data_IF_604518503491
#
_entry.id   IF_604518503491
#
_cell.length_a   1.000
_cell.length_b   1.000
_cell.length_c   1.000
_cell.angle_alpha   90.00
_cell.angle_beta   90.00
_cell.angle_gamma   90.00
#
_symmetry.space_group_name_H-M   'P 1'
#
loop_
_entity.id
_entity.type
_entity.pdbx_description
1 polymer ?
#
# COMPACT_ATOMS: atom_id res chain seq x y z
N UNK A 1 25.23 13.69 28.51
CA UNK A 1 26.14 13.16 27.46
C UNK A 1 25.83 13.55 26.45
N UNK A 2 26.89 14.25 25.63
CA UNK A 2 26.42 14.40 24.14
C UNK A 2 25.65 13.37 23.44
N UNK A 3 24.59 13.80 22.81
CA UNK A 3 24.12 12.91 21.53
C UNK A 3 24.90 12.56 20.59
N UNK A 4 25.57 11.35 20.78
CA UNK A 4 26.04 10.50 19.27
C UNK A 4 25.65 10.80 18.41
N UNK A 5 26.73 10.97 17.01
CA UNK A 5 25.60 10.21 16.02
C UNK A 5 24.82 9.35 15.84
N UNK A 6 24.85 8.59 16.60
CA UNK A 6 24.20 7.22 16.76
C UNK A 6 22.97 7.52 16.86
N UNK A 7 22.52 8.36 18.17
CA UNK A 7 21.76 8.41 19.08
C UNK A 7 20.82 9.54 17.85
N UNK A 8 20.92 10.13 17.05
CA UNK A 8 20.23 11.26 16.33
C UNK A 8 19.42 10.10 15.03
N UNK A 9 20.18 8.87 14.82
CA UNK A 9 19.60 8.22 13.25
C UNK A 9 19.34 6.72 13.68
N UNK A 10 19.53 6.68 14.65
CA UNK A 10 19.00 4.84 15.33
C UNK A 10 17.87 5.22 16.08
N UNK A 11 17.28 6.64 16.68
CA UNK A 11 16.11 6.66 17.47
C UNK A 11 15.15 6.58 16.49
N UNK A 12 15.02 7.74 15.35
CA UNK A 12 14.18 7.59 14.47
C UNK A 12 13.82 6.26 13.68
N UNK A 13 14.96 5.46 13.21
CA UNK A 13 14.87 3.88 13.03
C UNK A 13 14.13 3.06 13.93
N UNK A 14 14.04 3.33 15.37
CA UNK A 14 13.59 1.71 16.00
C UNK A 14 11.85 2.22 16.34
N UNK A 15 11.58 4.23 15.82
CA UNK A 15 10.19 4.38 15.65
C UNK A 15 9.45 3.81 14.43
N UNK A 16 10.48 4.01 13.70
CA UNK A 16 9.89 3.11 11.93
C UNK A 16 9.75 2.08 12.31
N UNK A 17 10.93 1.39 12.44
CA UNK A 17 10.53 -0.12 12.87
C UNK A 17 9.02 -0.51 13.65
N UNK A 18 8.96 0.40 14.70
CA UNK A 18 7.88 0.32 15.43
C UNK A 18 6.35 0.33 14.82
N UNK A 19 6.31 1.27 14.34
CA UNK A 19 5.31 1.59 13.43
C UNK A 19 5.11 0.89 12.46
N UNK A 20 6.41 0.37 11.67
CA UNK A 20 6.29 -0.60 10.10
C UNK A 20 5.95 -2.08 10.96
N UNK A 21 6.07 -2.43 11.77
CA UNK A 21 5.55 -3.98 12.73
C UNK A 21 3.96 -3.43 13.24
N UNK A 22 3.36 -2.35 13.63
CA UNK A 22 2.20 -2.45 13.68
C UNK A 22 1.51 -2.03 12.82
N UNK A 23 1.93 -1.62 11.16
CA UNK A 23 1.08 -1.70 10.36
C UNK A 23 1.16 -3.02 9.45
N UNK A 24 2.18 -3.75 10.27
CA UNK A 24 1.98 -5.07 9.21
C UNK A 24 1.16 -6.02 10.00
N UNK A 25 0.93 -5.39 11.52
CA UNK A 25 -0.43 -6.49 11.63
C UNK A 25 -1.92 -6.19 11.23
N UNK A 26 -1.90 -5.02 10.67
CA UNK A 26 -3.03 -4.11 10.04
C UNK A 26 -3.27 -5.25 8.64
N UNK A 27 -2.26 -5.37 8.20
CA UNK A 27 -1.59 -5.72 7.05
C UNK A 27 -2.25 -7.31 7.08
N UNK A 28 -1.54 -8.06 7.87
CA UNK A 28 -1.99 -9.27 8.24
C UNK A 28 -3.48 -9.49 7.97
N UNK A 29 -4.15 -8.88 9.07
CA UNK A 29 -5.37 -8.76 9.52
C UNK A 29 -6.59 -8.17 7.66
N UNK A 30 -6.27 -7.69 7.41
CA UNK A 30 -6.33 -7.39 5.97
C UNK A 30 -6.43 -8.59 4.40
N UNK A 31 -5.07 -8.98 4.81
CA UNK A 31 -5.28 -10.62 4.23
C UNK A 31 -5.95 -11.69 4.39
N UNK A 32 -6.26 -11.69 5.41
CA UNK A 32 -7.28 -13.31 5.80
C UNK A 32 -8.29 -12.55 5.96
N UNK A 33 -8.91 -11.40 6.27
CA UNK A 33 -10.73 -11.07 5.61
C UNK A 33 -10.62 -11.25 3.78
N UNK A 34 -9.47 -11.00 3.22
CA UNK A 34 -9.10 -11.26 1.76
C UNK A 34 -9.65 -12.45 1.83
N UNK A 35 -8.47 -13.56 2.49
CA UNK A 35 -8.83 -14.75 2.01
C UNK A 35 -10.17 -15.92 2.00
N UNK A 36 -10.87 -15.26 3.54
CA UNK A 36 -11.91 -16.02 3.77
C UNK A 36 -13.15 -15.33 3.17
N UNK A 37 -13.45 -14.58 2.31
CA UNK A 37 -14.33 -14.00 1.92
C UNK A 37 -14.46 -13.35 0.81
N UNK A 38 -12.78 -13.86 -0.48
CA UNK A 38 -13.41 -13.88 -1.48
C UNK A 38 -12.88 -14.83 -2.44
N UNK A 39 -13.56 -15.81 -2.46
CA UNK A 39 -13.07 -17.11 -3.02
C UNK A 39 -13.38 -17.08 -3.89
N UNK A 40 -14.34 -16.50 -5.07
CA UNK A 40 -14.05 -16.05 -6.70
C UNK A 40 -13.17 -15.47 -7.60
N UNK A 41 -12.14 -14.65 -6.57
CA UNK A 41 -11.44 -13.60 -7.34
C UNK A 41 -10.41 -14.36 -8.57
N UNK A 42 -9.94 -13.65 -9.24
CA UNK A 42 -8.89 -14.13 -10.46
C UNK A 42 -7.65 -14.67 -9.64
N UNK A 43 -7.16 -15.90 -10.33
CA UNK A 43 -5.63 -16.05 -9.89
C UNK A 43 -4.61 -14.74 -9.69
N UNK A 44 -4.78 -14.23 -10.98
CA UNK A 44 -3.57 -13.19 -10.66
C UNK A 44 -3.89 -12.02 -9.99
N UNK A 45 -4.91 -11.75 -9.23
CA UNK A 45 -4.95 -11.24 -8.09
C UNK A 45 -4.63 -11.60 -6.81
N UNK A 46 -4.79 -12.85 -6.34
CA UNK A 46 -4.30 -13.81 -5.64
C UNK A 46 -2.81 -14.43 -5.43
N UNK A 47 -2.19 -14.04 -6.92
CA UNK A 47 -0.98 -14.01 -6.99
C UNK A 47 -0.34 -12.71 -6.63
N UNK A 48 -0.48 -11.24 -7.15
CA UNK A 48 -0.24 -10.41 -6.37
C UNK A 48 -0.34 -10.34 -4.79
N UNK A 49 -1.45 -10.43 -3.84
CA UNK A 49 -1.86 -10.66 -3.04
C UNK A 49 -0.67 -11.31 -2.37
N UNK A 50 -0.52 -12.33 -2.79
CA UNK A 50 1.05 -13.56 -2.16
C UNK A 50 2.13 -12.76 -2.18
N UNK A 51 2.63 -12.16 -3.37
CA UNK A 51 3.62 -11.70 -3.82
C UNK A 51 3.70 -10.37 -2.70
N UNK A 52 3.03 -9.80 -2.39
CA UNK A 52 3.02 -8.44 -1.67
C UNK A 52 3.26 -8.71 -0.23
N UNK A 53 2.11 -10.08 0.20
CA UNK A 53 2.59 -10.53 1.69
C UNK A 53 3.64 -11.11 1.86
N UNK A 54 4.66 -11.89 0.95
CA UNK A 54 5.62 -12.61 1.28
C UNK A 54 6.95 -11.24 0.97
N UNK A 55 7.03 -10.58 0.38
CA UNK A 55 7.86 -8.64 0.23
C UNK A 55 7.44 -8.02 1.52
N UNK A 56 6.29 -7.85 1.79
CA UNK A 56 5.80 -7.53 3.33
C UNK A 56 6.41 -7.93 4.54
N UNK A 57 6.99 -9.10 4.30
CA UNK A 57 7.07 -10.26 5.78
C UNK A 57 8.72 -9.90 5.84
N UNK A 58 9.13 -10.52 4.39
CA UNK A 58 10.39 -10.23 4.15
C UNK A 58 11.24 -8.68 4.79
N UNK A 59 10.52 -7.70 4.52
CA UNK A 59 11.29 -6.06 4.73
C UNK A 59 11.00 -5.97 5.95
N UNK A 60 10.09 -6.82 6.97
CA UNK A 60 9.67 -6.76 8.79
C UNK A 60 11.25 -7.52 9.08
N UNK A 61 11.05 -8.89 8.42
CA UNK A 61 12.52 -9.27 8.78
C UNK A 61 13.66 -8.82 8.60
N UNK A 62 13.67 -8.48 7.57
CA UNK A 62 14.89 -7.43 7.15
C UNK A 62 15.29 -6.69 8.13
N UNK A 63 14.35 -5.64 8.36
CA UNK A 63 13.97 -4.93 9.58
C UNK A 63 14.95 -5.15 11.32
N UNK A 64 14.26 -6.35 11.16
CA UNK A 64 14.57 -6.28 12.30
C UNK A 64 15.61 -7.01 12.56
N UNK A 65 16.40 -7.81 11.75
CA UNK A 65 17.49 -7.95 11.37
C UNK A 65 18.86 -7.70 11.59
N UNK A 66 18.35 -6.28 11.00
CA UNK A 66 19.70 -5.51 10.94
C UNK A 66 19.38 -4.68 12.28
N UNK A 67 18.18 -4.49 13.11
CA UNK A 67 18.26 -3.87 14.68
C UNK A 67 19.06 -4.50 15.45
N UNK A 68 18.57 -6.04 15.79
CA UNK A 68 19.20 -6.73 16.12
C UNK A 68 20.77 -6.95 15.90
N UNK A 69 20.91 -7.15 14.86
CA UNK A 69 22.66 -7.07 14.47
C UNK A 69 23.14 -5.54 15.25
N UNK A 70 22.48 -4.54 14.77
CA UNK A 70 23.11 -3.24 15.00
C UNK A 70 22.84 -2.40 16.62
N UNK A 71 22.13 -3.00 17.02
CA UNK A 71 21.64 -2.60 18.49
C UNK A 71 21.94 -3.52 19.57
N UNK A 72 21.98 -4.66 19.33
CA UNK A 72 22.13 -5.94 20.47
C UNK A 72 23.43 -6.52 20.34
N UNK A 73 23.92 -7.27 19.22
CA UNK A 73 25.06 -8.31 18.94
C UNK A 73 26.23 -6.75 18.86
N UNK A 74 26.46 -6.09 18.31
CA UNK A 74 27.46 -4.87 17.71
C UNK A 74 27.05 -3.71 18.61
N UNK A 75 26.77 -3.57 20.20
CA UNK A 75 26.27 -2.64 20.59
C UNK A 75 27.51 -1.65 21.10
N UNK A 76 27.34 -0.49 21.13
CA UNK A 76 28.62 -0.02 21.72
C UNK A 76 29.56 0.75 20.48
N UNK A 77 29.74 -0.47 19.26
CA UNK A 77 30.45 -0.02 18.00
C UNK A 77 30.30 1.14 17.17
N UNK A 78 31.14 1.64 17.44
CA UNK A 78 30.44 3.32 16.30
C UNK A 78 30.73 3.01 14.57
N UNK A 79 31.70 1.74 14.71
CA UNK A 79 32.14 1.70 13.48
C UNK A 79 30.92 0.60 12.36
N UNK A 80 30.18 -0.11 13.20
CA UNK A 80 29.18 -0.80 12.87
C UNK A 80 27.79 0.12 12.54
N UNK A 81 28.08 1.41 13.49
CA UNK A 81 26.59 1.79 13.54
C UNK A 81 27.16 3.24 12.46
N UNK A 82 27.89 3.39 12.15
CA UNK A 82 28.00 4.36 10.99
C UNK A 82 27.74 3.58 9.48
N UNK A 83 28.36 2.55 9.44
CA UNK A 83 28.07 1.50 8.27
C UNK A 83 26.50 1.25 7.89
N UNK A 84 25.71 1.56 6.80
CA UNK A 84 24.65 0.53 6.48
C UNK A 84 24.87 -0.90 6.20
N UNK A 85 24.51 -1.97 6.83
CA UNK A 85 24.88 -3.31 6.03
C UNK A 85 24.21 -3.46 4.66
N UNK A 86 24.28 -5.02 4.62
CA UNK A 86 24.04 -5.37 2.91
C UNK A 86 22.16 -5.97 3.60
N UNK A 87 21.52 -5.93 5.05
CA UNK A 87 20.35 -6.14 4.92
C UNK A 87 19.22 -5.02 4.57
N UNK A 88 20.26 -3.73 5.58
CA UNK A 88 19.51 -2.53 5.03
C UNK A 88 19.11 -1.52 3.55
N UNK A 89 20.68 -2.46 2.91
CA UNK A 89 20.61 -1.65 1.71
C UNK A 89 19.08 -2.24 0.83
N UNK A 90 19.25 -3.64 1.15
CA UNK A 90 18.03 -4.58 0.58
C UNK A 90 16.75 -3.56 0.85
N UNK A 91 16.03 -2.61 1.90
CA UNK A 91 15.12 -2.18 1.98
C UNK A 91 14.18 -1.51 1.25
N UNK A 92 15.13 -0.51 0.25
CA UNK A 92 14.90 0.55 -0.68
C UNK A 92 14.49 -0.36 -2.32
N UNK A 93 15.20 -1.44 -2.05
CA UNK A 93 14.87 -2.25 -3.65
C UNK A 93 13.22 -3.32 -3.04
N UNK A 94 13.15 -3.23 -2.07
CA UNK A 94 12.33 -4.22 -1.94
C UNK A 94 10.71 -3.18 -1.92
N UNK A 95 10.75 -2.08 -0.99
CA UNK A 95 9.79 -0.66 -1.27
C UNK A 95 9.76 -0.40 -2.33
N UNK A 96 10.89 -0.37 -3.63
CA UNK A 96 10.67 -0.10 -4.66
C UNK A 96 9.76 -0.93 -5.79
N UNK A 97 9.99 -2.45 -5.34
CA UNK A 97 9.46 -3.14 -6.35
C UNK A 97 7.39 -3.33 -5.40
N UNK A 98 7.27 -3.33 -4.42
CA UNK A 98 5.96 -3.24 -3.72
C UNK A 98 5.55 -2.07 -3.98
N UNK A 99 5.92 -0.56 -4.13
CA UNK A 99 5.82 0.20 -4.57
C UNK A 99 4.78 0.34 -5.84
N UNK A 100 5.90 -0.26 -7.34
CA UNK A 100 5.51 -0.65 -7.98
C UNK A 100 4.19 -1.66 -8.64
N UNK A 101 4.26 -2.55 -8.04
CA UNK A 101 3.13 -3.73 -7.69
C UNK A 101 1.79 -3.03 -7.82
N UNK A 102 2.11 -2.24 -6.27
CA UNK A 102 0.91 -1.53 -6.11
C UNK A 102 0.27 -0.52 -7.00
N UNK A 103 1.23 0.25 -7.66
CA UNK A 103 0.45 1.27 -9.24
C UNK A 103 0.25 0.66 -10.22
N UNK A 104 1.29 -0.33 -10.65
CA UNK A 104 0.54 -1.37 -11.66
C UNK A 104 -1.18 -2.13 -11.32
N UNK A 105 -1.14 -2.53 -10.37
CA UNK A 105 -2.31 -2.90 -9.87
C UNK A 105 -3.55 -1.50 -10.02
N UNK A 106 -2.96 -0.35 -9.81
CA UNK A 106 -4.35 1.01 -9.50
C UNK A 106 -4.15 1.03 -11.01
N UNK A 107 -3.42 0.99 -12.22
CA UNK A 107 -3.24 1.53 -13.34
C UNK A 107 -4.24 0.63 -13.95
N UNK A 108 -4.09 -0.83 -14.28
CA UNK A 108 -4.80 -1.82 -14.48
C UNK A 108 -6.18 -1.48 -14.13
N UNK A 109 -6.68 -1.10 -12.73
CA UNK A 109 -8.22 -0.79 -12.41
C UNK A 109 -8.50 0.74 -13.45
N UNK A 110 -7.76 1.55 -13.69
CA UNK A 110 -7.93 2.74 -13.98
C UNK A 110 -8.40 2.66 -15.44
N UNK A 111 -7.43 1.57 -15.85
CA UNK A 111 -7.18 0.95 -17.60
C UNK A 111 -8.78 0.82 -17.80
N UNK A 112 -9.29 -0.32 -17.15
CA UNK A 112 -10.35 -0.82 -16.83
C UNK A 112 -12.23 0.05 -16.86
N UNK A 113 -11.75 0.66 -15.88
CA UNK A 113 -12.48 1.79 -15.94
C UNK A 113 -12.83 3.04 -16.52
N UNK A 114 -11.36 3.34 -17.48
CA UNK A 114 -11.62 4.56 -17.98
C UNK A 114 -11.39 4.04 -20.05
N UNK A 115 -11.15 2.96 -20.21
CA UNK A 115 -10.16 2.26 -21.41
C UNK A 115 -9.56 3.02 -22.01
N UNK A 116 -8.74 4.34 -21.25
CA UNK A 116 -7.77 4.74 -21.84
C UNK A 116 -6.40 4.30 -21.29
N UNK A 117 -5.60 3.71 -22.71
CA UNK A 117 -4.41 3.44 -22.78
C UNK A 117 -2.99 4.29 -22.59
N UNK A 118 -3.23 5.62 -22.83
CA UNK A 118 -2.52 6.48 -22.38
C UNK A 118 -1.90 6.75 -21.09
N UNK A 119 -3.29 6.76 -20.40
CA UNK A 119 -3.22 7.46 -18.70
C UNK A 119 -2.56 6.10 -18.31
N UNK A 120 -2.93 4.82 -18.83
CA UNK A 120 -1.87 3.69 -18.01
C UNK A 120 -0.63 3.87 -18.71
N UNK A 121 -0.18 4.10 -19.27
CA UNK A 121 1.01 4.44 -20.11
C UNK A 121 2.52 5.43 -19.08
N UNK A 122 1.59 6.80 -18.45
CA UNK A 122 1.94 7.47 -17.84
C UNK A 122 2.63 7.22 -16.26
N UNK A 123 1.14 6.37 -15.95
CA UNK A 123 1.24 5.29 -14.54
C UNK A 123 2.46 4.69 -14.40
N UNK A 124 2.32 3.67 -15.68
CA UNK A 124 3.09 2.57 -15.66
C UNK A 124 5.09 3.06 -15.79
N UNK A 125 5.10 4.74 -16.51
CA UNK A 125 6.82 5.01 -16.61
C UNK A 125 6.80 6.02 -15.34
N UNK A 126 6.23 6.55 -14.58
CA UNK A 126 6.37 6.63 -13.37
C UNK A 126 6.63 5.89 -12.82
N UNK A 127 6.00 4.73 -12.69
CA UNK A 127 6.59 3.67 -11.88
C UNK A 127 7.45 2.72 -11.46
N UNK A 128 7.68 2.92 -13.09
CA UNK A 128 9.14 2.46 -13.46
C UNK A 128 10.24 3.18 -13.04
N UNK A 129 10.33 4.16 -13.39
CA UNK A 129 11.15 5.39 -12.88
C UNK A 129 11.68 5.11 -11.42
N UNK A 130 10.07 5.38 -10.46
CA UNK A 130 10.47 4.91 -8.77
C UNK A 130 11.08 3.38 -8.91
N UNK A 131 10.53 2.18 -9.63
CA UNK A 131 11.53 1.04 -9.48
C UNK A 131 12.83 1.23 -9.41
N UNK A 132 13.46 1.98 -10.77
CA UNK A 132 14.71 1.77 -10.93
C UNK A 132 15.09 3.23 -10.03
N UNK A 133 14.78 3.65 -9.56
CA UNK A 133 15.46 4.31 -8.63
C UNK A 133 16.07 4.04 -7.33
N UNK A 134 14.70 3.03 -6.83
CA UNK A 134 14.67 2.08 -5.43
C UNK A 134 15.67 1.23 -5.44
N UNK A 135 16.11 0.18 -6.35
CA UNK A 135 17.16 -0.49 -6.82
C UNK A 135 18.14 0.08 -7.23
N UNK A 136 18.71 1.69 -7.55
CA UNK A 136 19.81 2.60 -7.97
C UNK A 136 20.40 2.35 -6.64
N UNK A 137 19.17 3.45 -5.29
CA UNK A 137 19.64 3.38 -3.68
C UNK A 137 20.01 2.06 -2.96
N UNK A 138 19.36 1.01 -3.53
CA UNK A 138 20.17 -0.24 -3.26
C UNK A 138 21.65 -0.31 -3.71
N UNK A 139 21.49 -0.68 -4.48
CA UNK A 139 23.28 -0.70 -4.92
C UNK A 139 24.09 0.88 -4.91
N UNK A 140 23.68 1.83 -4.59
CA UNK A 140 24.68 2.85 -3.63
C UNK A 140 24.86 2.76 -2.48
N UNK A 141 23.72 2.16 -1.63
CA UNK A 141 23.98 2.01 -0.32
C UNK A 141 24.69 0.82 -0.36
N UNK A 142 24.94 -0.02 -0.78
CA UNK A 142 26.56 -1.07 -0.92
C UNK A 142 27.66 -0.87 -1.39
N UNK A 143 27.49 0.75 -2.35
CA UNK A 143 28.50 1.22 -2.54
C UNK A 143 29.65 1.75 -2.05
N UNK A 144 28.37 2.69 -1.26
CA UNK A 144 28.78 3.81 -0.28
C UNK A 144 28.25 3.41 1.01
N UNK A 145 28.52 2.43 2.11
CA UNK A 145 27.89 2.05 3.27
C UNK A 145 27.72 2.96 4.13
N UNK A 146 28.63 4.04 4.42
CA UNK A 146 28.79 4.79 5.39
C UNK A 146 27.46 6.27 5.39
N UNK A 147 26.73 6.31 6.31
CA UNK A 147 25.63 7.27 6.29
C UNK A 147 25.65 8.48 5.85
N UNK A 148 26.68 8.53 6.43
CA UNK A 148 27.03 10.48 6.85
C UNK A 148 27.08 10.85 5.10
N UNK A 149 27.45 9.96 4.27
CA UNK A 149 27.60 10.01 2.39
C UNK A 149 26.42 9.87 1.89
N UNK A 150 25.36 9.70 2.39
CA UNK A 150 24.39 9.50 1.33
C UNK A 150 23.72 10.51 0.73
N UNK A 151 23.93 11.60 0.95
CA UNK A 151 24.05 13.08 -0.19
C UNK A 151 24.15 12.28 -1.62
N UNK A 152 25.38 11.74 -1.71
CA UNK A 152 26.09 11.19 -3.32
C UNK A 152 25.07 11.08 -4.42
N UNK A 153 23.68 9.96 -3.36
CA UNK A 153 23.17 9.51 -4.01
C UNK A 153 21.85 9.79 -4.29
N UNK A 154 21.60 11.40 -2.81
CA UNK A 154 20.39 12.08 -3.00
C UNK A 154 19.49 12.29 -3.88
N UNK A 155 19.96 12.42 -5.19
CA UNK A 155 19.33 12.87 -6.79
C UNK A 155 18.56 11.49 -7.01
N UNK A 156 18.97 10.04 -6.89
CA UNK A 156 18.66 8.85 -7.38
C UNK A 156 17.16 8.72 -6.38
N UNK A 157 17.58 9.25 -5.05
CA UNK A 157 16.69 9.27 -4.09
C UNK A 157 15.28 10.06 -4.12
N UNK A 158 15.47 11.28 -4.27
CA UNK A 158 14.64 12.07 -4.37
C UNK A 158 13.41 12.15 -5.63
N UNK A 159 14.19 12.12 -6.85
CA UNK A 159 13.69 11.27 -8.40
C UNK A 159 12.40 10.52 -8.10
N UNK A 160 12.95 8.69 -6.84
CA UNK A 160 12.57 8.11 -7.33
C UNK A 160 10.99 8.31 -6.23
N UNK A 161 11.19 9.51 -4.82
CA UNK A 161 10.13 10.04 -3.99
C UNK A 161 8.87 10.60 -4.73
N UNK A 162 9.81 11.80 -5.19
CA UNK A 162 9.15 12.78 -6.37
C UNK A 162 7.71 11.85 -7.58
N UNK A 163 8.87 11.07 -8.25
CA UNK A 163 8.00 10.07 -9.20
C UNK A 163 6.72 9.52 -8.25
N UNK A 164 7.29 8.65 -7.54
CA UNK A 164 6.20 8.02 -6.55
C UNK A 164 4.57 8.71 -5.77
N UNK A 165 5.22 10.07 -5.70
CA UNK A 165 4.35 10.96 -5.14
C UNK A 165 3.60 11.74 -6.43
N UNK A 166 3.97 12.21 -7.73
CA UNK A 166 3.13 12.44 -8.68
C UNK A 166 2.50 11.10 -9.07
N UNK A 167 2.30 10.04 -8.77
CA UNK A 167 1.78 9.05 -9.39
C UNK A 167 0.61 8.55 -8.46
N UNK A 168 0.98 8.83 -7.24
CA UNK A 168 0.25 8.58 -6.27
C UNK A 168 -1.09 9.85 -6.59
N UNK A 169 -1.03 11.13 -6.47
CA UNK A 169 -1.69 12.22 -6.89
C UNK A 169 -2.21 11.62 -8.01
N UNK A 170 -1.68 11.22 -8.88
CA UNK A 170 -2.39 11.10 -10.69
C UNK A 170 -3.39 9.95 -10.29
N UNK A 171 -3.38 8.76 -10.36
CA UNK A 171 -3.55 7.73 -9.61
C UNK A 171 -4.98 7.96 -8.69
N UNK A 172 -4.40 8.78 -7.65
CA UNK A 172 -5.87 8.70 -6.67
C UNK A 172 -7.19 9.90 -7.41
N UNK A 173 -6.53 10.89 -8.47
CA UNK A 173 -7.35 12.06 -8.68
C UNK A 173 -8.46 11.12 -10.08
N UNK A 174 -7.53 10.21 -10.60
CA UNK A 174 -8.01 9.72 -11.65
C UNK A 174 -9.28 8.69 -11.51
N UNK A 175 -8.73 7.49 -10.35
CA UNK A 175 -9.45 6.68 -9.80
C UNK A 175 -11.11 7.65 -9.40
N UNK A 176 -10.62 8.97 -8.75
CA UNK A 176 -11.93 9.65 -8.16
C UNK A 176 -13.09 10.07 -9.03
N UNK A 177 -11.83 10.63 -10.30
CA UNK A 177 -12.83 11.14 -11.77
C UNK A 177 -13.73 10.39 -12.32
N UNK A 178 -13.04 9.27 -12.14
CA UNK A 178 -13.87 7.91 -12.99
C UNK A 178 -14.65 7.51 -12.46
N UNK A 179 -14.97 7.13 -10.92
CA UNK A 179 -15.68 6.40 -10.14
C UNK A 179 -17.02 7.80 -9.97
N UNK A 180 -16.76 8.70 -10.48
CA UNK A 180 -17.94 9.82 -10.42
C UNK A 180 -18.45 9.76 -11.79
N UNK A 181 -17.65 9.30 -12.82
CA UNK A 181 -18.11 9.84 -13.69
C UNK A 181 -19.17 8.36 -14.24
N UNK A 182 -18.84 7.10 -13.64
CA UNK A 182 -19.93 5.51 -13.84
C UNK A 182 -20.84 5.96 -12.82
N UNK A 183 -21.63 7.05 -12.38
CA UNK A 183 -22.55 6.85 -11.14
C UNK A 183 -23.95 6.28 -12.58
N UNK A 184 -24.48 5.10 -12.08
CA UNK A 184 -25.47 4.34 -12.94
C UNK A 184 -26.90 4.55 -12.33
N UNK A 185 -26.59 5.69 -11.56
CA UNK A 185 -28.58 5.85 -11.26
C UNK A 185 -29.23 4.75 -10.64
N UNK A 186 -28.55 3.69 -10.15
CA UNK A 186 -29.03 2.60 -9.08
C UNK A 186 -28.74 2.73 -8.03
N UNK A 187 -29.57 2.71 -6.82
CA UNK A 187 -29.54 3.15 -5.11
C UNK A 187 -28.62 2.26 -4.63
N UNK A 188 -28.73 0.93 -5.01
CA UNK A 188 -27.93 0.17 -4.34
C UNK A 188 -26.65 -0.12 -4.44
N UNK A 189 -26.36 -0.15 -6.14
CA UNK A 189 -25.00 0.41 -6.60
C UNK A 189 -24.35 0.88 -6.54
N UNK A 190 -24.95 2.37 -6.32
CA UNK A 190 -24.28 3.73 -6.26
C UNK A 190 -23.92 4.12 -4.82
N UNK A 191 -24.45 3.36 -4.27
CA UNK A 191 -23.86 3.73 -2.74
C UNK A 191 -22.76 2.77 -2.40
N UNK A 192 -22.29 1.22 -2.86
CA UNK A 192 -21.61 0.50 -2.80
C UNK A 192 -20.17 1.37 -3.71
N UNK A 193 -20.42 2.09 -4.82
CA UNK A 193 -19.99 2.80 -5.59
C UNK A 193 -19.08 3.76 -4.65
N UNK A 194 -19.76 4.62 -3.98
CA UNK A 194 -19.70 5.94 -3.10
C UNK A 194 -18.71 5.35 -1.94
N UNK A 195 -18.83 3.98 -1.34
CA UNK A 195 -18.18 3.21 -0.15
C UNK A 195 -16.67 2.98 -0.54
N UNK A 196 -16.70 2.70 -2.20
CA UNK A 196 -15.49 2.05 -2.53
C UNK A 196 -14.33 3.67 -2.86
N UNK A 197 -15.15 4.85 -3.22
CA UNK A 197 -14.49 5.92 -3.54
C UNK A 197 -14.21 6.20 -2.56
N UNK A 198 -14.71 6.59 -1.32
CA UNK A 198 -14.54 7.35 0.05
C UNK A 198 -13.72 6.05 0.60
N UNK A 199 -13.21 5.42 0.19
CA UNK A 199 -12.04 4.05 0.72
C UNK A 199 -11.04 4.24 0.10
N UNK A 200 -10.84 4.35 -0.95
CA UNK A 200 -10.22 4.38 -2.23
C UNK A 200 -8.99 5.77 -1.93
N UNK A 201 -9.84 6.97 -1.80
CA UNK A 201 -9.74 8.10 -1.53
C UNK A 201 -8.87 8.57 -0.42
N UNK A 202 -9.95 8.10 0.99
CA UNK A 202 -9.16 7.89 2.07
C UNK A 202 -7.78 7.07 2.24
N UNK A 203 -7.30 5.85 1.90
CA UNK A 203 -6.11 5.48 1.48
C UNK A 203 -5.16 5.80 0.84
N UNK A 204 -5.74 6.53 -0.73
CA UNK A 204 -4.65 6.89 -1.61
C UNK A 204 -4.37 8.78 -1.32
N UNK A 205 -5.15 9.27 -0.74
CA UNK A 205 -4.41 10.27 -0.63
C UNK A 205 -3.42 9.70 0.72
N UNK A 206 -4.10 9.09 1.59
CA UNK A 206 -2.88 8.73 2.84
C UNK A 206 -1.47 8.60 2.27
N UNK A 207 -1.35 7.66 1.38
CA UNK A 207 -0.05 7.16 0.79
C UNK A 207 0.58 8.61 0.05
N UNK A 208 -0.47 9.48 -0.49
CA UNK A 208 0.16 10.54 -0.74
C UNK A 208 0.95 11.26 -0.34
N UNK A 209 0.21 11.89 0.67
CA UNK A 209 0.61 12.82 1.84
C UNK A 209 1.79 12.02 2.76
N UNK A 210 1.93 10.51 2.91
CA UNK A 210 2.78 10.00 3.49
C UNK A 210 4.05 10.31 2.71
N UNK A 211 3.73 9.80 1.42
CA UNK A 211 5.23 10.04 0.65
C UNK A 211 5.76 11.55 0.09
N UNK A 212 5.31 12.76 0.40
CA UNK A 212 5.15 14.40 0.40
C UNK A 212 6.03 14.44 2.04
N UNK A 213 5.38 13.91 2.98
CA UNK A 213 5.87 14.49 4.26
C UNK A 213 7.57 13.73 4.05
N UNK A 214 7.59 12.28 3.93
CA UNK A 214 9.27 11.90 3.45
C UNK A 214 9.84 12.38 2.93
N UNK A 215 9.42 13.04 1.67
CA UNK A 215 9.89 13.91 0.79
C UNK A 215 10.59 15.22 1.29
N UNK A 216 9.86 15.98 1.70
CA UNK A 216 9.57 16.93 2.47
C UNK A 216 10.77 16.91 3.70
N UNK A 217 10.59 16.04 4.66
CA UNK A 217 11.17 15.38 5.68
C UNK A 217 13.22 15.85 5.38
N UNK A 218 13.11 14.62 3.88
CA UNK A 218 14.24 14.25 3.48
C UNK A 218 15.39 15.90 2.86
N UNK A 219 14.66 16.13 2.23
CA UNK A 219 14.50 17.99 1.47
C UNK A 219 15.53 18.62 2.61
N UNK A 220 14.35 18.73 3.81
CA UNK A 220 14.51 20.00 5.02
C UNK A 220 14.95 19.92 6.01
N UNK A 221 15.73 18.45 6.99
CA UNK A 221 16.31 18.00 7.52
C UNK A 221 17.37 16.98 7.13
N UNK A 222 18.93 16.97 7.41
CA UNK A 222 19.85 15.95 7.42
C UNK A 222 19.63 15.05 8.29
N UNK A 223 18.81 15.19 9.52
CA UNK A 223 18.66 14.64 10.62
C UNK A 223 17.89 13.21 9.90
N UNK A 224 18.60 11.58 10.20
CA UNK A 224 17.79 10.71 10.14
C UNK A 224 16.35 9.69 9.85
N UNK A 225 15.77 11.16 10.31
CA UNK A 225 14.20 11.32 10.22
C UNK A 225 13.38 10.89 9.62
N UNK A 226 13.89 10.95 8.03
CA UNK A 226 13.28 10.54 6.97
C UNK A 226 13.05 9.01 7.08
N UNK A 227 13.69 8.36 7.60
CA UNK A 227 14.07 7.08 7.89
C UNK A 227 12.58 6.21 8.47
N UNK A 228 12.43 6.90 9.28
CA UNK A 228 10.82 6.46 10.01
C UNK A 228 9.51 6.57 8.75
N UNK A 229 9.59 7.17 8.21
CA UNK A 229 8.32 7.50 7.03
C UNK A 229 9.04 6.94 6.29
N UNK A 230 10.38 6.51 5.47
CA UNK A 230 10.56 5.49 4.34
C UNK A 230 10.31 3.71 4.68
N UNK A 231 10.87 4.16 6.27
CA UNK A 231 10.60 2.43 6.68
C UNK A 231 8.77 2.02 5.99
N UNK A 232 8.40 2.64 6.80
CA UNK A 232 6.95 2.61 6.48
C UNK A 232 5.84 2.47 5.33
N UNK A 233 6.64 3.18 4.42
CA UNK A 233 5.98 3.37 2.99
C UNK A 233 5.49 1.93 2.43
N UNK A 234 6.50 0.91 2.23
CA UNK A 234 5.76 -0.03 1.81
C UNK A 234 4.60 -0.66 2.22
N UNK A 235 4.31 -0.49 3.29
CA UNK A 235 3.25 -1.18 4.53
C UNK A 235 1.89 0.01 3.97
N UNK A 236 1.78 1.25 3.83
CA UNK A 236 0.61 1.88 3.40
C UNK A 236 0.36 1.75 2.12
N UNK A 237 1.30 1.47 1.12
CA UNK A 237 1.08 1.50 -0.35
C UNK A 237 0.10 -0.56 -0.36
N UNK A 238 0.99 -1.49 0.15
CA UNK A 238 0.16 -2.50 0.29
C UNK A 238 -1.41 -2.18 0.97
N UNK A 239 -1.46 -1.86 2.34
CA UNK A 239 -2.32 -1.36 3.01
C UNK A 239 -3.29 -0.88 2.07
N UNK A 240 -3.14 0.21 1.13
CA UNK A 240 -4.13 0.83 0.58
C UNK A 240 -4.75 -0.27 -0.67
N UNK A 241 -3.57 -0.85 -0.86
CA UNK A 241 -4.01 -1.85 -1.95
C UNK A 241 -5.31 -2.77 -1.22
N UNK A 242 -4.60 -3.08 -0.53
CA UNK A 242 -5.57 -4.44 0.46
C UNK A 242 -7.16 -3.71 0.53
N UNK A 243 -7.32 -2.63 1.44
CA UNK A 243 -8.44 -1.75 1.96
C UNK A 243 -9.38 -1.69 0.93
N UNK A 244 -8.72 -1.16 -0.64
CA UNK A 244 -9.32 -1.42 -1.64
C UNK A 244 -9.84 -2.81 -2.40
N UNK A 245 -9.40 -3.62 -2.23
CA UNK A 245 -10.29 -5.20 -2.03
C UNK A 245 -10.91 -5.91 -1.09
N UNK A 246 -10.85 -5.54 -0.07
CA UNK A 246 -11.42 -5.71 0.56
C UNK A 246 -12.76 -4.82 1.01
N UNK A 247 -12.71 -3.32 0.56
CA UNK A 247 -14.21 -2.88 0.41
C UNK A 247 -15.22 -3.37 -0.44
N UNK A 248 -14.76 -4.18 -1.54
CA UNK A 248 -15.65 -4.74 -2.22
C UNK A 248 -16.89 -5.89 -1.88
N UNK A 249 -18.17 -5.54 -2.18
CA UNK A 249 -18.99 -7.06 -1.82
C UNK A 249 -18.31 -8.47 -1.54
N UNK A 250 -18.77 -8.73 0.09
CA UNK A 250 -17.93 -10.09 -0.08
C UNK A 250 -19.13 -10.97 -0.82
N UNK A 251 -18.19 -12.19 -1.09
CA UNK A 251 -18.73 -13.38 -1.60
C UNK A 251 -20.09 -14.02 -0.81
N UNK A 252 -19.36 -14.44 0.35
CA UNK A 252 -20.53 -14.86 1.62
C UNK A 252 -20.76 -14.16 2.82
N UNK A 253 -21.63 -13.81 3.13
CA UNK A 253 -22.00 -13.15 4.09
C UNK A 253 -21.36 -13.80 5.88
N UNK A 254 -20.26 -13.21 6.49
CA UNK A 254 -19.80 -13.63 7.77
C UNK A 254 -21.33 -13.81 8.23
N UNK A 255 -21.85 -14.86 9.13
CA UNK A 255 -22.87 -15.29 9.97
C UNK A 255 -22.32 -14.28 10.95
N UNK A 256 -22.52 -13.18 11.09
CA UNK A 256 -22.27 -12.62 13.01
C UNK A 256 -22.47 -13.66 13.83
N UNK A 257 -21.54 -13.94 14.67
CA UNK A 257 -21.83 -14.81 16.13
C UNK A 257 -21.99 -13.71 16.88
N UNK A 258 -22.04 -12.26 16.61
CA UNK A 258 -22.68 -11.50 17.61
C UNK A 258 -24.73 -11.32 17.75
N UNK A 259 -25.02 -12.05 18.80
CA UNK A 259 -27.04 -11.75 19.41
C UNK A 259 -27.35 -12.61 18.43
N UNK A 260 -27.50 -13.91 18.44
CA UNK A 260 -28.99 -14.65 19.12
C UNK A 260 -29.61 -13.88 20.03
N UNK A 261 -30.39 -12.65 19.85
CA UNK A 261 -31.60 -12.40 20.32
C UNK A 261 -32.88 -12.01 19.18
N UNK A 262 -33.63 -12.56 19.00
CA UNK A 262 -34.99 -12.37 17.75
C UNK A 262 -35.90 -11.48 18.36
N UNK A 263 -36.99 -11.02 17.78
CA UNK A 263 -37.35 -12.00 16.52
C UNK A 263 -37.33 -10.95 15.11
N UNK A 264 -37.35 -11.79 14.23
CA UNK A 264 -37.54 -11.15 12.73
C UNK A 264 -38.07 -9.59 12.33
N UNK A 265 -37.04 -9.04 11.59
CA UNK A 265 -38.26 -8.16 10.35
C UNK A 265 -37.38 -7.42 9.25
N UNK A 266 -36.60 -7.59 8.16
CA UNK A 266 -36.70 -7.40 7.19
C UNK A 266 -36.59 -7.74 5.70
N UNK A 267 -35.81 -9.00 5.85
CA UNK A 267 -35.26 -10.12 4.46
C UNK A 267 -36.16 -10.84 4.21
N UNK A 268 -37.56 -11.20 4.39
CA UNK A 268 -38.46 -11.26 3.86
C UNK A 268 -39.12 -10.54 2.76
N UNK A 269 -38.94 -9.24 2.60
CA UNK A 269 -39.47 -8.16 1.60
C UNK A 269 -38.54 -8.43 0.60
N UNK A 270 -37.42 -8.43 0.71
CA UNK A 270 -36.73 -8.65 -0.25
C UNK A 270 -36.49 -9.84 -1.33
N UNK A 271 -36.46 -11.43 -0.95
CA UNK A 271 -36.84 -12.16 -1.45
C UNK A 271 -38.11 -12.50 -2.20
N UNK A 272 -39.27 -11.53 -1.81
CA UNK A 272 -40.08 -11.45 -2.20
C UNK A 272 -40.33 -10.32 -3.54
N UNK A 273 -39.64 -9.32 -3.84
CA UNK A 273 -39.49 -8.53 -4.55
C UNK A 273 -38.64 -9.16 -5.67
N UNK A 274 -37.55 -9.92 -5.70
CA UNK A 274 -36.62 -10.00 -6.17
C UNK A 274 -37.38 -11.53 -7.15
N UNK A 275 -37.94 -12.44 -6.40
CA UNK A 275 -39.56 -13.63 -7.37
C UNK A 275 -40.22 -13.01 -8.24
N UNK A 276 -40.24 -11.51 -7.48
CA UNK A 276 -41.26 -10.59 -8.74
C UNK A 276 -40.82 -10.07 -9.65
N UNK A 277 -39.91 -9.97 -9.98
CA UNK A 277 -38.98 -9.03 -10.64
C UNK A 277 -38.35 -10.36 -12.01
N UNK A 278 -38.00 -11.30 -10.98
CA UNK A 278 -37.78 -12.71 -11.99
C UNK A 278 -38.95 -12.89 -13.12
N UNK A 279 -40.23 -12.97 -12.74
CA UNK A 279 -41.22 -13.53 -12.96
C UNK A 279 -41.74 -12.50 -14.29
N UNK A 280 -41.47 -10.93 -14.12
CA UNK A 280 -41.41 -10.24 -15.38
C UNK A 280 -40.58 -10.41 -16.68
N UNK A 281 -39.53 -10.79 -16.42
CA UNK A 281 -38.65 -10.60 -17.20
C UNK A 281 -38.54 -12.07 -17.88
N UNK A 282 -39.00 -13.35 -17.54
CA UNK A 282 -39.63 -14.21 -18.04
C UNK A 282 -40.86 -13.95 -19.31
N UNK A 283 -41.69 -12.96 -19.32
CA UNK A 283 -42.31 -13.18 -19.93
C UNK A 283 -42.53 -11.89 -20.92
N UNK A 284 -40.73 -11.59 -21.08
CA UNK A 284 -40.43 -10.32 -22.15
C UNK A 284 -39.54 -11.07 -23.39
N UNK A 285 -39.64 -12.38 -22.71
CA UNK A 285 -38.45 -13.03 -23.96
C UNK A 285 -39.75 -14.16 -24.52
N UNK A 286 -41.03 -14.34 -24.79
CA UNK A 286 -41.78 -15.07 -25.42
C UNK A 286 -42.40 -14.53 -25.93
N UNK A 287 -42.75 -12.60 -26.38
CA UNK A 287 -43.46 -12.37 -27.40
C UNK A 287 -42.87 -11.95 -28.36
#
# INVERSE_FOLDING_TARGET
MPLTPAGISFGPLLVGFALNTILYGGLVTSVLIYFSSFKSDGAWIRLLVLALVILETANVVLEFVYLNYTLIIHFGDQDVLSRATWVFSLLPGITGIVTTLVQLFFAWRIHVLTSSVWLVGIIAFLASAALFCGIGTTIAINMVPVFTQFHKFEVVFVIGLASSAMDNLLITGLLVHSLREHKTGFIDTDDIIKKIIRVTLQTGLLTAIWTLIDLAIYIALTDGMHLVFNQSLAKFYTISLMSTLVARPRDYPYTDFTVVNGPQQPERRVRHIMSLGSQRLACLDNC
#
